data_IF_501156850091
#
_entry.id   IF_501156850091
#
_cell.length_a   1.000
_cell.length_b   1.000
_cell.length_c   1.000
_cell.angle_alpha   90.00
_cell.angle_beta   90.00
_cell.angle_gamma   90.00
#
_symmetry.space_group_name_H-M   'P 1'
#
loop_
_entity.id
_entity.type
_entity.pdbx_description
1 polymer ?
#
# COMPACT_ATOMS: atom_id res chain seq x y z
N UNK A 1 -3.33 -15.11 11.90
CA UNK A 1 -3.46 -15.93 10.88
C UNK A 1 -4.66 -15.48 10.26
N UNK A 2 -4.55 -15.15 9.74
CA UNK A 2 -6.09 -14.75 8.70
C UNK A 2 -6.40 -15.71 7.57
N UNK A 3 -7.64 -16.48 7.74
CA UNK A 3 -7.83 -17.68 7.16
C UNK A 3 -9.30 -16.94 5.99
N UNK A 4 -8.65 -18.23 5.14
CA UNK A 4 -8.68 -18.04 3.70
C UNK A 4 -10.63 -17.51 3.45
N UNK A 5 -11.64 -18.28 3.97
CA UNK A 5 -12.96 -18.03 3.64
C UNK A 5 -13.34 -16.18 4.04
N UNK A 6 -12.33 -15.59 5.41
CA UNK A 6 -12.48 -14.34 5.74
C UNK A 6 -12.14 -13.45 3.91
N UNK A 7 -11.32 -13.99 3.31
CA UNK A 7 -11.14 -13.11 2.29
C UNK A 7 -12.50 -12.76 0.88
N UNK A 8 -13.44 -13.82 1.25
CA UNK A 8 -14.51 -13.85 0.46
C UNK A 8 -15.74 -12.52 0.68
N UNK A 9 -14.89 -11.28 1.76
CA UNK A 9 -15.63 -10.26 1.83
C UNK A 9 -14.33 -9.16 2.61
N UNK A 10 -14.31 -8.28 1.22
CA UNK A 10 -12.89 -7.55 1.54
C UNK A 10 -12.51 -7.35 2.94
N UNK A 11 -11.58 -7.10 2.91
CA UNK A 11 -11.68 -6.45 4.69
C UNK A 11 -12.13 -4.78 4.37
N UNK A 12 -12.13 -4.29 5.93
CA UNK A 12 -12.29 -2.77 5.60
C UNK A 12 -10.89 -2.15 5.66
N UNK A 13 -11.50 -0.72 4.92
CA UNK A 13 -10.21 0.21 4.93
C UNK A 13 -10.24 1.14 6.14
N UNK A 14 -9.33 1.58 6.67
CA UNK A 14 -9.60 2.40 8.19
C UNK A 14 -7.83 3.30 7.78
N UNK A 15 -8.05 4.26 8.39
CA UNK A 15 -6.91 5.39 8.21
C UNK A 15 -5.41 5.11 9.28
N UNK A 16 -4.58 4.89 8.72
CA UNK A 16 -3.44 4.46 9.23
C UNK A 16 -3.10 5.82 10.29
N UNK A 17 -2.39 5.82 11.46
CA UNK A 17 -1.75 6.92 12.27
C UNK A 17 -0.23 6.20 12.82
N UNK A 18 0.24 7.38 13.26
CA UNK A 18 1.87 7.89 13.37
C UNK A 18 2.27 6.36 14.64
N UNK A 19 3.15 5.94 15.01
CA UNK A 19 3.42 4.78 15.71
C UNK A 19 2.58 3.31 16.03
N UNK A 20 1.63 3.22 15.05
CA UNK A 20 0.85 2.52 14.77
C UNK A 20 1.56 0.88 14.60
N UNK A 21 1.62 -0.18 15.47
CA UNK A 21 2.01 -1.58 14.63
C UNK A 21 1.24 -2.13 13.35
N UNK A 22 1.97 -2.77 12.73
CA UNK A 22 0.87 -2.98 11.64
C UNK A 22 1.94 -4.40 10.78
N UNK A 23 1.06 -4.61 10.24
CA UNK A 23 1.89 -6.20 9.17
C UNK A 23 1.56 -6.07 7.74
N UNK A 24 2.82 -6.22 6.87
CA UNK A 24 2.88 -5.98 5.61
C UNK A 24 3.05 -7.43 5.27
N UNK A 25 2.33 -7.33 3.72
CA UNK A 25 1.98 -9.27 3.12
C UNK A 25 2.54 -8.94 1.80
N UNK A 26 3.76 -9.68 1.68
CA UNK A 26 4.35 -9.19 0.24
C UNK A 26 4.74 -10.89 -0.43
N UNK A 27 5.15 -10.82 -1.71
CA UNK A 27 4.82 -12.58 -2.66
C UNK A 27 6.03 -12.10 -3.47
N UNK A 28 6.82 -13.21 -3.64
CA UNK A 28 7.62 -13.33 -4.54
C UNK A 28 7.68 -14.68 -5.12
N UNK A 29 8.22 -15.29 -5.89
CA UNK A 29 8.24 -16.58 -6.56
C UNK A 29 8.83 -17.43 -5.88
N UNK A 30 10.07 -17.04 -5.22
CA UNK A 30 10.99 -17.80 -4.42
C UNK A 30 10.61 -18.32 -3.17
N UNK A 31 9.97 -17.25 -2.36
CA UNK A 31 9.13 -17.78 -1.13
C UNK A 31 7.61 -17.56 -1.07
N UNK A 32 7.09 -17.37 -1.85
CA UNK A 32 5.34 -17.64 -1.99
C UNK A 32 5.28 -16.03 -1.22
N UNK A 33 3.74 -16.20 -0.33
CA UNK A 33 3.39 -15.30 0.66
C UNK A 33 3.98 -15.13 1.99
N UNK A 34 4.61 -13.93 2.20
CA UNK A 34 5.09 -13.69 3.29
C UNK A 34 4.62 -12.70 3.68
N UNK A 35 4.49 -12.23 5.85
CA UNK A 35 4.19 -11.24 6.47
C UNK A 35 5.15 -10.77 7.42
N UNK A 36 5.22 -9.65 7.46
CA UNK A 36 6.26 -9.01 8.56
C UNK A 36 5.55 -8.27 9.41
N UNK A 37 6.25 -7.82 10.77
CA UNK A 37 5.61 -7.18 11.43
C UNK A 37 6.31 -5.57 10.55
N UNK A 38 5.67 -4.53 11.09
CA UNK A 38 6.18 -3.12 10.93
C UNK A 38 5.21 -2.15 11.61
N UNK A 39 5.75 -0.84 11.66
CA UNK A 39 5.31 0.21 12.15
C UNK A 39 5.32 1.39 11.01
N UNK A 40 4.27 2.27 11.21
CA UNK A 40 3.83 3.46 11.00
C UNK A 40 4.93 4.62 11.19
N UNK A 41 5.68 5.13 10.19
CA UNK A 41 6.59 6.08 11.24
C UNK A 41 6.27 7.36 11.18
N UNK A 42 5.29 7.85 10.37
CA UNK A 42 5.30 9.19 9.40
C UNK A 42 3.61 9.21 8.70
N UNK A 43 2.90 10.28 8.85
CA UNK A 43 1.77 10.30 7.94
C UNK A 43 2.65 11.36 7.05
N UNK A 44 2.12 11.16 5.35
CA UNK A 44 2.63 12.04 4.65
C UNK A 44 1.69 12.63 3.93
N UNK A 45 1.90 14.47 3.61
CA UNK A 45 1.03 14.83 1.97
C UNK A 45 2.23 15.33 0.63
N UNK A 46 2.56 14.39 -0.06
CA UNK A 46 3.20 14.70 -1.01
C UNK A 46 2.92 14.78 -2.00
N UNK A 47 3.85 16.24 -2.62
CA UNK A 47 3.17 16.27 -4.27
C UNK A 47 4.25 15.60 -4.85
N UNK A 48 4.02 14.37 -5.68
CA UNK A 48 5.25 13.74 -6.46
C UNK A 48 5.09 13.50 -7.96
N UNK A 49 5.66 13.42 -8.93
CA UNK A 49 5.35 13.04 -10.04
C UNK A 49 3.95 11.83 -10.00
N UNK A 50 3.36 11.65 -11.01
CA UNK A 50 2.78 10.88 -11.84
C UNK A 50 3.87 9.66 -12.09
N UNK A 51 3.30 8.88 -12.80
CA UNK A 51 4.31 6.86 -13.13
C UNK A 51 4.76 7.74 -14.59
N UNK A 52 3.85 8.70 -15.08
CA UNK A 52 4.54 8.87 -16.21
C UNK A 52 5.79 10.55 -16.77
N UNK A 53 5.45 10.86 -15.46
CA UNK A 53 6.84 12.24 -15.62
C UNK A 53 5.98 13.48 -16.57
N UNK A 54 4.67 13.21 -15.85
CA UNK A 54 4.01 14.33 -16.72
C UNK A 54 3.07 15.52 -15.92
N UNK A 55 2.43 15.28 -14.90
CA UNK A 55 1.92 15.49 -13.58
C UNK A 55 2.21 15.69 -12.45
N UNK A 56 2.36 16.55 -11.38
CA UNK A 56 2.62 16.32 -10.18
C UNK A 56 1.18 16.46 -9.37
N UNK A 57 0.99 15.18 -8.81
CA UNK A 57 0.26 14.67 -8.30
C UNK A 57 -0.16 14.80 -6.71
N UNK A 58 -0.69 15.31 -5.75
CA UNK A 58 -1.08 15.28 -4.11
C UNK A 58 -1.57 13.85 -4.01
N UNK A 59 -0.20 13.04 -3.06
CA UNK A 59 -0.84 12.09 -2.45
C UNK A 59 -0.64 12.06 -1.25
N UNK A 60 -1.82 11.77 -0.38
CA UNK A 60 -1.59 10.92 0.70
C UNK A 60 -0.98 9.40 0.81
N UNK A 61 -0.01 9.72 1.74
CA UNK A 61 0.90 8.63 2.07
C UNK A 61 1.44 8.26 3.64
N UNK A 62 1.43 7.37 3.90
CA UNK A 62 2.64 6.99 5.00
C UNK A 62 3.72 6.63 5.07
N UNK A 63 5.19 6.46 5.49
CA UNK A 63 6.24 6.02 6.07
C UNK A 63 5.89 4.84 6.86
N UNK A 64 6.47 3.92 6.72
CA UNK A 64 6.25 2.41 7.59
C UNK A 64 7.84 2.18 7.22
N UNK A 65 8.16 1.26 8.56
CA UNK A 65 9.96 0.62 8.84
C UNK A 65 9.04 -0.68 8.03
N UNK A 66 10.36 -0.94 7.86
CA UNK A 66 10.78 -2.70 6.96
C UNK A 66 11.47 -2.63 5.46
N UNK A 67 11.72 -3.53 5.36
CA UNK A 67 12.13 -4.26 4.51
C UNK A 67 11.30 -4.49 2.91
N UNK A 68 10.74 -3.49 2.47
CA UNK A 68 10.37 -3.73 0.86
C UNK A 68 11.59 -3.80 -0.17
N UNK A 69 11.42 -4.77 -0.84
CA UNK A 69 11.78 -5.08 -2.13
C UNK A 69 11.45 -4.76 -3.33
N UNK A 70 12.28 -4.76 -4.21
CA UNK A 70 11.63 -4.28 -5.91
C UNK A 70 10.37 -5.41 -6.23
N UNK A 71 9.25 -5.29 -6.18
CA UNK A 71 8.48 -6.63 -6.99
C UNK A 71 7.67 -6.47 -5.72
N UNK A 72 7.91 -5.99 -4.59
CA UNK A 72 6.86 -6.02 -3.24
C UNK A 72 6.08 -4.58 -3.32
N UNK A 73 5.77 -3.98 -4.55
CA UNK A 73 4.84 -2.54 -4.58
C UNK A 73 3.73 -3.43 -5.31
N UNK A 74 2.59 -3.04 -4.38
CA UNK A 74 0.95 -3.68 -4.59
C UNK A 74 0.48 -4.07 -3.13
N UNK A 75 1.80 -4.51 -2.34
CA UNK A 75 2.09 -5.33 -0.88
C UNK A 75 0.90 -4.49 -0.12
N UNK A 76 0.01 -4.96 0.48
CA UNK A 76 -0.87 -4.49 1.58
C UNK A 76 -0.79 -4.14 2.90
N UNK A 77 -0.48 -2.83 3.50
CA UNK A 77 -0.25 -3.04 4.70
C UNK A 77 -1.92 -3.05 5.89
N UNK A 78 -1.84 -4.06 6.67
CA UNK A 78 -2.79 -4.35 7.56
C UNK A 78 -2.67 -3.72 9.22
N UNK A 79 -3.35 -3.36 9.81
CA UNK A 79 -3.42 -2.81 10.99
C UNK A 79 -3.94 -3.92 11.67
N UNK A 80 -3.59 -4.09 13.07
CA UNK A 80 -3.75 -5.27 14.51
C UNK A 80 -4.97 -5.52 14.28
N UNK A 81 -6.26 -5.02 13.42
CA UNK A 81 -7.53 -5.08 13.33
C UNK A 81 -7.89 -6.15 12.05
N UNK A 82 -6.47 -6.00 11.27
CA UNK A 82 -6.73 -6.87 9.78
C UNK A 82 -7.23 -6.04 8.84
N UNK A 83 -7.60 -4.73 9.18
CA UNK A 83 -8.14 -3.83 8.21
C UNK A 83 -6.71 -3.10 7.25
N UNK A 84 -7.02 -3.10 5.95
CA UNK A 84 -6.23 -2.51 5.32
C UNK A 84 -6.07 -0.70 5.43
N UNK A 85 -4.47 -0.35 5.52
CA UNK A 85 -4.56 0.61 6.53
C UNK A 85 -3.60 1.39 4.28
N UNK A 86 -3.27 0.81 3.74
CA UNK A 86 -2.31 1.25 2.56
C UNK A 86 -1.92 0.42 1.45
N UNK A 87 -1.59 0.86 0.25
CA UNK A 87 -0.61 -0.16 -0.32
C UNK A 87 0.61 0.64 -0.85
N UNK A 88 1.79 -0.55 -0.27
CA UNK A 88 3.26 -0.48 -1.15
C UNK A 88 3.49 0.16 -2.32
N UNK A 89 3.97 1.25 -2.70
CA UNK A 89 4.16 2.13 -4.02
C UNK A 89 5.48 2.15 -4.16
N UNK A 90 6.52 2.12 -3.21
CA UNK A 90 7.98 3.06 -3.06
C UNK A 90 8.56 2.15 -1.92
N UNK A 91 10.17 2.57 -2.14
CA UNK A 91 10.68 2.42 -0.92
C UNK A 91 11.51 3.30 -1.14
N UNK A 92 12.42 3.77 0.42
CA UNK A 92 13.31 4.78 0.06
C UNK A 92 14.84 4.19 -0.33
N UNK A 93 15.89 4.77 -0.93
CA UNK A 93 16.75 3.94 -1.72
C UNK A 93 18.06 4.45 -0.46
N UNK A 94 17.91 5.27 0.29
CA UNK A 94 18.90 5.72 1.31
C UNK A 94 18.47 5.31 2.90
N UNK A 95 16.95 4.83 3.02
CA UNK A 95 17.07 4.74 4.21
C UNK A 95 16.22 3.04 4.12
N UNK A 96 16.02 2.03 5.14
CA UNK A 96 15.01 0.95 5.50
C UNK A 96 13.78 0.84 5.53
N UNK A 97 12.96 1.95 4.66
CA UNK A 97 11.73 2.65 5.19
C UNK A 97 11.14 2.53 3.63
N UNK A 98 9.67 1.53 3.70
CA UNK A 98 8.67 2.48 2.81
C UNK A 98 7.84 3.10 2.73
N UNK A 99 7.24 3.46 1.41
CA UNK A 99 6.33 4.42 1.29
C UNK A 99 4.70 3.94 0.66
N UNK A 100 3.50 4.02 1.15
CA UNK A 100 2.45 3.56 1.26
C UNK A 100 1.16 4.32 0.77
N UNK A 101 0.23 4.09 -0.10
CA UNK A 101 -0.27 5.05 -0.42
C UNK A 101 -1.41 4.77 1.01
N UNK A 102 -2.07 5.68 1.67
CA UNK A 102 -2.97 5.59 2.57
C UNK A 102 -4.70 5.80 1.67
N UNK A 103 -5.66 5.28 2.90
CA UNK A 103 -6.96 5.57 2.81
C UNK A 103 -7.76 6.50 2.03
N UNK A 104 -7.29 6.94 2.35
CA UNK A 104 -7.67 8.42 1.64
C UNK A 104 -7.51 8.66 0.23
N UNK A 105 -6.26 8.09 -0.04
CA UNK A 105 -5.99 8.21 -1.57
C UNK A 105 -6.71 7.20 -2.13
N UNK A 106 -7.16 6.40 -1.99
CA UNK A 106 -7.57 4.92 -2.10
C UNK A 106 -8.85 5.33 -2.41
N UNK A 107 -9.84 5.44 -1.37
CA UNK A 107 -11.41 5.44 -1.35
C UNK A 107 -11.81 5.87 -2.72
N UNK A 108 -11.42 7.01 -3.12
CA UNK A 108 -12.01 7.36 -4.23
C UNK A 108 -11.57 6.64 -5.81
N UNK A 109 -10.49 5.88 -5.44
CA UNK A 109 -10.36 5.03 -6.79
C UNK A 109 -11.74 3.91 -6.79
N UNK A 110 -11.62 3.12 -5.53
CA UNK A 110 -12.79 2.38 -4.69
C UNK A 110 -14.65 2.83 -5.19
N UNK A 111 -14.58 3.79 -5.21
CA UNK A 111 -15.78 4.83 -5.19
C UNK A 111 -15.99 5.02 -6.81
N UNK A 112 -14.83 4.68 -7.82
CA UNK A 112 -15.04 4.81 -9.24
C UNK A 112 -15.23 3.21 -10.30
N UNK A 113 -14.95 2.08 -9.25
CA UNK A 113 -15.09 0.97 -9.66
C UNK A 113 -16.45 0.52 -10.80
N UNK A 114 -16.21 0.03 -12.15
CA UNK A 114 -16.97 -0.57 -12.59
C UNK A 114 -16.75 -1.93 -12.95
N UNK A 115 -17.68 -2.23 -13.44
CA UNK A 115 -17.36 -3.75 -14.21
C UNK A 115 -16.86 -3.48 -15.57
N UNK A 116 -16.45 -2.29 -16.35
CA UNK A 116 -16.05 -2.59 -17.44
C UNK A 116 -14.51 -2.41 -17.54
N UNK A 117 -14.13 -3.31 -18.82
CA UNK A 117 -12.54 -3.06 -18.49
C UNK A 117 -11.93 -1.53 -18.74
N UNK A 118 -11.08 -1.22 -18.58
CA UNK A 118 -10.18 -0.01 -18.10
C UNK A 118 -8.74 -0.12 -19.13
N UNK A 119 -8.32 0.58 -19.85
CA UNK A 119 -6.85 0.40 -20.25
C UNK A 119 -5.71 0.61 -19.62
N UNK A 120 -4.81 -0.17 -19.89
CA UNK A 120 -3.50 0.19 -18.72
C UNK A 120 -2.65 1.50 -18.75
N UNK A 121 -2.90 1.79 -20.40
CA UNK A 121 -2.31 3.23 -20.53
C UNK A 121 -0.48 2.97 -20.99
N UNK A 122 0.27 3.63 -21.04
CA UNK A 122 1.66 3.59 -21.88
C UNK A 122 2.48 2.35 -21.06
N UNK A 123 3.73 1.96 -21.75
CA UNK A 123 4.95 1.28 -20.61
C UNK A 123 5.58 2.60 -20.01
N UNK A 124 6.10 2.22 -18.96
CA UNK A 124 6.59 2.88 -17.57
C UNK A 124 7.94 2.88 -17.93
#
# INVERSE_FOLDING_TARGET
MIRAEEMRYGRPISDPSTGAAATAAAWSPDVGLESFDTTITRLLCVTIEDIYIEDGVERRAFEFDGAITTGDSGTPIFGETGDVLGIVYARSRERGVGFAVSTPGIQPVLDSVTDSRADTGRCI
#
